data_IF_016236762083
#
_entry.id   IF_016236762083
#
_cell.length_a   1.000
_cell.length_b   1.000
_cell.length_c   1.000
_cell.angle_alpha   90.00
_cell.angle_beta   90.00
_cell.angle_gamma   90.00
#
_symmetry.space_group_name_H-M   'P 1'
#
loop_
_entity.id
_entity.type
_entity.pdbx_description
1 polymer ?
2 non-polymer ?
3 water ?
#
# COMPACT_ATOMS: atom_id res chain seq x y z
N UNK A 1 2.70 -2.14 -38.36
CA UNK A 1 1.90 -2.31 -37.13
C UNK A 1 1.11 -3.62 -37.12
N UNK A 2 1.45 -4.52 -36.20
CA UNK A 2 0.73 -5.79 -36.12
C UNK A 2 -0.76 -5.60 -35.87
N UNK A 3 -1.54 -6.54 -36.43
CA UNK A 3 -2.99 -6.54 -36.20
C UNK A 3 -3.34 -7.18 -34.86
N UNK A 4 -2.54 -8.15 -34.41
CA UNK A 4 -2.78 -8.80 -33.15
C UNK A 4 -2.50 -7.89 -31.97
N UNK A 5 -2.71 -8.42 -30.76
CA UNK A 5 -2.49 -7.61 -29.57
C UNK A 5 -1.01 -7.32 -29.37
N UNK A 6 -0.71 -6.13 -28.86
CA UNK A 6 0.65 -5.78 -28.48
C UNK A 6 1.11 -6.67 -27.33
N UNK A 7 2.42 -6.78 -27.20
CA UNK A 7 3.02 -7.71 -26.25
C UNK A 7 4.20 -6.98 -25.63
N UNK A 8 4.31 -7.02 -24.30
CA UNK A 8 5.41 -6.37 -23.59
C UNK A 8 6.14 -7.43 -22.77
N UNK A 9 7.43 -7.61 -23.06
CA UNK A 9 8.28 -8.57 -22.34
C UNK A 9 7.62 -9.94 -22.24
N UNK A 10 7.09 -10.43 -23.36
CA UNK A 10 6.43 -11.72 -23.39
C UNK A 10 5.00 -11.75 -22.86
N UNK A 11 4.44 -10.63 -22.40
CA UNK A 11 3.09 -10.60 -21.86
C UNK A 11 2.14 -9.94 -22.86
N UNK A 12 1.15 -10.69 -23.33
CA UNK A 12 0.11 -10.14 -24.19
C UNK A 12 -0.72 -9.11 -23.42
N UNK A 13 -0.95 -7.95 -24.04
CA UNK A 13 -1.77 -6.89 -23.47
C UNK A 13 -2.94 -6.67 -24.44
N UNK A 14 -4.01 -7.45 -24.25
CA UNK A 14 -5.15 -7.41 -25.14
C UNK A 14 -6.03 -6.20 -24.79
N UNK A 15 -5.51 -5.01 -25.12
CA UNK A 15 -6.19 -3.77 -24.76
C UNK A 15 -6.52 -2.92 -25.97
N UNK A 16 -6.21 -3.38 -27.18
CA UNK A 16 -6.50 -2.63 -28.38
C UNK A 16 -7.98 -2.71 -28.68
N UNK A 17 -8.45 -1.80 -29.55
CA UNK A 17 -7.69 -0.77 -30.26
C UNK A 17 -7.64 0.57 -29.53
N UNK A 18 -8.33 0.75 -28.40
CA UNK A 18 -8.36 2.05 -27.74
C UNK A 18 -7.00 2.42 -27.11
N UNK A 19 -6.28 1.44 -26.56
CA UNK A 19 -5.03 1.70 -25.85
C UNK A 19 -3.88 1.06 -26.62
N UNK A 20 -2.86 1.85 -26.94
CA UNK A 20 -1.74 1.42 -27.77
C UNK A 20 -0.42 1.97 -27.21
N UNK A 21 0.68 1.62 -27.87
CA UNK A 21 2.02 2.11 -27.51
C UNK A 21 2.39 1.75 -26.07
N UNK A 22 2.36 0.46 -25.81
CA UNK A 22 2.58 0.00 -24.44
C UNK A 22 4.06 0.01 -24.13
N UNK A 23 4.41 0.42 -22.91
CA UNK A 23 5.79 0.42 -22.44
C UNK A 23 5.87 -0.11 -21.01
N UNK A 24 6.83 -1.01 -20.77
CA UNK A 24 6.98 -1.62 -19.46
C UNK A 24 7.20 -0.57 -18.37
N UNK A 25 6.47 -0.72 -17.27
CA UNK A 25 6.73 0.03 -16.03
C UNK A 25 7.27 -0.89 -14.93
N UNK A 26 6.55 -1.98 -14.64
CA UNK A 26 6.94 -2.87 -13.55
C UNK A 26 6.02 -4.07 -13.51
N UNK A 27 6.31 -4.99 -12.60
CA UNK A 27 5.59 -6.25 -12.54
C UNK A 27 5.59 -6.82 -11.14
N UNK A 28 4.72 -7.81 -10.93
CA UNK A 28 4.61 -8.54 -9.69
C UNK A 28 4.46 -10.02 -9.97
N UNK A 29 3.99 -10.81 -9.00
CA UNK A 29 3.91 -12.28 -9.15
C UNK A 29 2.85 -12.70 -10.16
N UNK A 30 1.78 -11.93 -10.30
CA UNK A 30 0.73 -12.33 -11.24
C UNK A 30 0.17 -11.12 -11.98
N UNK A 31 1.05 -10.17 -12.34
CA UNK A 31 0.61 -8.97 -13.02
C UNK A 31 1.76 -8.16 -13.55
N UNK A 32 1.42 -7.24 -14.46
CA UNK A 32 2.40 -6.34 -15.08
C UNK A 32 1.73 -5.01 -15.38
N UNK A 33 2.43 -3.90 -15.10
CA UNK A 33 1.96 -2.56 -15.40
C UNK A 33 2.76 -1.99 -16.56
N UNK A 34 2.06 -1.39 -17.52
CA UNK A 34 2.64 -0.66 -18.64
C UNK A 34 2.01 0.72 -18.76
N UNK A 35 2.77 1.66 -19.30
CA UNK A 35 2.14 2.88 -19.78
C UNK A 35 1.57 2.63 -21.18
N UNK A 36 0.62 3.47 -21.57
CA UNK A 36 -0.01 3.32 -22.86
C UNK A 36 -0.60 4.65 -23.25
N UNK A 37 -1.20 4.71 -24.44
CA UNK A 37 -1.88 5.90 -24.92
C UNK A 37 -3.35 5.59 -25.14
N UNK A 38 -4.23 6.42 -24.58
CA UNK A 38 -5.66 6.30 -24.78
C UNK A 38 -6.01 7.10 -26.03
N UNK A 39 -6.30 6.41 -27.12
CA UNK A 39 -6.61 7.07 -28.39
C UNK A 39 -8.01 7.71 -28.38
N UNK A 40 -8.87 7.33 -27.45
CA UNK A 40 -10.21 7.90 -27.42
C UNK A 40 -10.19 9.23 -26.67
N UNK A 41 -9.66 9.23 -25.45
CA UNK A 41 -9.57 10.46 -24.67
C UNK A 41 -8.31 11.27 -24.94
N UNK A 42 -7.38 10.75 -25.75
CA UNK A 42 -6.13 11.46 -26.09
C UNK A 42 -5.31 11.74 -24.83
N UNK A 43 -5.15 10.73 -23.97
CA UNK A 43 -4.35 10.86 -22.75
C UNK A 43 -3.44 9.66 -22.55
N UNK A 44 -2.37 9.87 -21.78
CA UNK A 44 -1.47 8.81 -21.37
C UNK A 44 -2.06 8.11 -20.16
N UNK A 45 -2.04 6.78 -20.18
CA UNK A 45 -2.56 5.98 -19.08
C UNK A 45 -1.51 4.96 -18.66
N UNK A 46 -1.72 4.40 -17.48
CA UNK A 46 -1.06 3.18 -17.06
C UNK A 46 -2.08 2.05 -17.08
N UNK A 47 -1.65 0.85 -17.47
CA UNK A 47 -2.54 -0.29 -17.52
C UNK A 47 -1.93 -1.42 -16.71
N UNK A 48 -2.71 -1.95 -15.77
CA UNK A 48 -2.29 -3.02 -14.87
C UNK A 48 -2.98 -4.29 -15.33
N UNK A 49 -2.23 -5.18 -15.95
CA UNK A 49 -2.72 -6.50 -16.29
C UNK A 49 -2.60 -7.42 -15.08
N UNK A 50 -3.72 -8.04 -14.67
CA UNK A 50 -3.74 -8.99 -13.57
C UNK A 50 -4.21 -10.34 -14.12
N UNK A 51 -3.49 -11.41 -13.76
CA UNK A 51 -3.84 -12.76 -14.21
C UNK A 51 -3.95 -13.65 -12.99
N UNK A 52 -5.12 -13.62 -12.28
CA UNK A 52 -5.19 -14.21 -10.93
C UNK A 52 -5.97 -15.52 -10.81
N UNK A 53 -6.57 -16.01 -11.89
CA UNK A 53 -7.69 -16.93 -11.76
C UNK A 53 -7.29 -18.36 -11.36
N UNK A 54 -6.00 -18.70 -11.35
CA UNK A 54 -5.61 -20.04 -10.93
C UNK A 54 -5.54 -20.20 -9.43
N UNK A 55 -5.58 -19.12 -8.66
CA UNK A 55 -5.36 -19.17 -7.21
C UNK A 55 -6.37 -18.29 -6.51
N UNK A 56 -6.96 -18.82 -5.45
CA UNK A 56 -7.98 -18.11 -4.69
C UNK A 56 -7.44 -16.81 -4.11
N UNK A 57 -6.22 -16.83 -3.58
CA UNK A 57 -5.68 -15.63 -2.96
C UNK A 57 -5.52 -14.50 -3.98
N UNK A 58 -5.00 -14.81 -5.17
CA UNK A 58 -4.90 -13.80 -6.21
C UNK A 58 -6.28 -13.26 -6.59
N UNK A 59 -7.28 -14.15 -6.67
CA UNK A 59 -8.63 -13.70 -6.99
C UNK A 59 -9.18 -12.78 -5.91
N UNK A 60 -8.95 -13.12 -4.64
CA UNK A 60 -9.38 -12.25 -3.54
C UNK A 60 -8.72 -10.87 -3.65
N UNK A 61 -7.45 -10.85 -4.00
CA UNK A 61 -6.69 -9.60 -4.09
C UNK A 61 -7.12 -8.77 -5.28
N UNK A 62 -7.50 -9.42 -6.38
CA UNK A 62 -8.02 -8.69 -7.52
C UNK A 62 -9.39 -8.11 -7.22
N UNK A 63 -10.24 -8.91 -6.57
CA UNK A 63 -11.58 -8.42 -6.29
C UNK A 63 -11.54 -7.24 -5.33
N UNK A 64 -10.72 -7.33 -4.28
CA UNK A 64 -10.64 -6.26 -3.30
C UNK A 64 -10.13 -4.96 -3.94
N UNK A 65 -9.03 -5.04 -4.70
CA UNK A 65 -8.46 -3.83 -5.29
C UNK A 65 -9.49 -3.12 -6.16
N UNK A 66 -10.26 -3.90 -6.93
CA UNK A 66 -11.26 -3.36 -7.83
C UNK A 66 -12.40 -2.73 -7.03
N UNK A 67 -12.94 -3.47 -6.05
CA UNK A 67 -14.08 -2.94 -5.30
C UNK A 67 -13.70 -1.69 -4.53
N UNK A 68 -12.55 -1.70 -3.88
CA UNK A 68 -12.13 -0.54 -3.09
C UNK A 68 -11.84 0.66 -3.98
N UNK A 69 -10.99 0.49 -5.00
CA UNK A 69 -10.59 1.64 -5.83
C UNK A 69 -11.77 2.21 -6.61
N UNK A 70 -12.70 1.36 -7.04
CA UNK A 70 -13.89 1.89 -7.73
C UNK A 70 -14.75 2.70 -6.78
N UNK A 71 -14.68 2.43 -5.48
CA UNK A 71 -15.49 3.17 -4.52
C UNK A 71 -14.74 4.33 -3.89
N UNK A 72 -13.49 4.57 -4.27
CA UNK A 72 -12.69 5.64 -3.72
C UNK A 72 -12.59 6.78 -4.74
N UNK A 73 -12.61 8.01 -4.23
CA UNK A 73 -12.25 9.17 -5.06
C UNK A 73 -11.52 10.16 -4.18
N UNK A 74 -10.21 10.28 -4.39
CA UNK A 74 -9.41 11.11 -3.52
C UNK A 74 -8.16 11.53 -4.26
N UNK A 75 -7.78 12.81 -4.10
CA UNK A 75 -6.66 13.36 -4.85
C UNK A 75 -5.36 12.59 -4.64
N UNK A 76 -5.18 11.96 -3.48
CA UNK A 76 -3.95 11.24 -3.19
C UNK A 76 -4.10 9.74 -3.34
N UNK A 77 -5.10 9.25 -4.09
CA UNK A 77 -5.26 7.83 -4.34
C UNK A 77 -5.56 7.62 -5.82
N UNK A 78 -4.82 6.70 -6.45
CA UNK A 78 -5.01 6.47 -7.87
C UNK A 78 -6.44 6.00 -8.15
N UNK A 79 -7.05 6.57 -9.18
CA UNK A 79 -8.39 6.20 -9.58
C UNK A 79 -8.36 5.23 -10.73
N UNK A 80 -9.45 4.49 -10.91
CA UNK A 80 -9.61 3.60 -12.05
C UNK A 80 -10.41 4.34 -13.13
N UNK A 81 -9.81 4.52 -14.30
CA UNK A 81 -10.51 5.08 -15.46
C UNK A 81 -11.44 4.07 -16.11
N UNK A 82 -11.00 2.81 -16.20
CA UNK A 82 -11.59 1.84 -17.11
C UNK A 82 -11.07 0.48 -16.71
N UNK A 83 -11.86 -0.55 -17.00
CA UNK A 83 -11.45 -1.94 -16.77
C UNK A 83 -11.80 -2.77 -18.00
N UNK A 84 -10.82 -3.50 -18.52
CA UNK A 84 -10.96 -4.29 -19.73
C UNK A 84 -10.92 -5.76 -19.34
N UNK A 85 -11.87 -6.56 -19.87
CA UNK A 85 -11.78 -8.01 -19.81
C UNK A 85 -12.71 -8.58 -20.89
N UNK A 86 -12.63 -9.90 -21.06
CA UNK A 86 -13.32 -10.60 -22.15
C UNK A 86 -14.85 -10.55 -21.98
N UNK A 87 -15.60 -10.64 -23.10
CA UNK A 87 -17.05 -10.46 -23.01
C UNK A 87 -17.79 -11.58 -22.31
N UNK A 88 -17.17 -12.75 -22.14
CA UNK A 88 -17.78 -13.86 -21.42
C UNK A 88 -16.78 -14.38 -20.38
N UNK A 89 -17.31 -15.03 -19.35
CA UNK A 89 -16.46 -15.42 -18.23
C UNK A 89 -15.49 -16.52 -18.63
N UNK A 90 -15.89 -17.43 -19.51
CA UNK A 90 -14.98 -18.50 -19.93
C UNK A 90 -13.78 -17.95 -20.69
N UNK A 91 -13.98 -16.89 -21.47
CA UNK A 91 -12.87 -16.25 -22.17
C UNK A 91 -11.99 -15.43 -21.24
N UNK A 92 -12.50 -14.99 -20.09
CA UNK A 92 -11.75 -14.04 -19.27
C UNK A 92 -10.61 -14.76 -18.54
N UNK A 93 -9.39 -14.55 -19.03
CA UNK A 93 -8.18 -15.04 -18.38
C UNK A 93 -7.40 -13.93 -17.67
N UNK A 94 -7.63 -12.68 -18.04
CA UNK A 94 -6.90 -11.53 -17.50
C UNK A 94 -7.86 -10.38 -17.28
N UNK A 95 -7.46 -9.46 -16.40
CA UNK A 95 -8.17 -8.21 -16.21
C UNK A 95 -7.17 -7.08 -16.37
N UNK A 96 -7.57 -6.02 -17.07
CA UNK A 96 -6.71 -4.86 -17.29
C UNK A 96 -7.34 -3.65 -16.59
N UNK A 97 -6.62 -3.10 -15.61
CA UNK A 97 -7.07 -1.90 -14.90
C UNK A 97 -6.35 -0.68 -15.47
N UNK A 98 -7.12 0.27 -15.99
CA UNK A 98 -6.58 1.47 -16.63
C UNK A 98 -6.60 2.62 -15.64
N UNK A 99 -5.48 3.32 -15.52
CA UNK A 99 -5.34 4.44 -14.59
C UNK A 99 -4.65 5.60 -15.32
N UNK A 100 -4.87 6.83 -14.84
CA UNK A 100 -4.08 7.96 -15.33
C UNK A 100 -2.59 7.72 -15.12
N UNK A 101 -1.79 8.07 -16.12
CA UNK A 101 -0.35 7.84 -16.03
C UNK A 101 0.28 8.85 -15.09
N UNK A 102 1.06 8.36 -14.15
CA UNK A 102 1.89 9.16 -13.26
C UNK A 102 3.34 9.07 -13.75
N UNK A 103 4.11 10.12 -13.50
CA UNK A 103 5.42 10.25 -14.12
C UNK A 103 6.43 9.27 -13.54
N UNK A 104 6.43 9.07 -12.23
CA UNK A 104 7.43 8.20 -11.61
C UNK A 104 6.86 7.68 -10.30
N UNK A 105 7.68 6.96 -9.53
CA UNK A 105 7.31 6.57 -8.17
C UNK A 105 8.46 6.93 -7.23
N UNK A 106 8.18 6.87 -5.91
CA UNK A 106 9.16 7.34 -4.93
C UNK A 106 10.40 6.46 -4.89
N UNK A 107 10.24 5.16 -5.17
CA UNK A 107 11.38 4.26 -5.22
C UNK A 107 12.37 4.68 -6.31
N UNK A 108 11.86 4.99 -7.51
CA UNK A 108 12.73 5.48 -8.59
C UNK A 108 13.33 6.83 -8.27
N UNK A 109 12.52 7.75 -7.75
CA UNK A 109 13.05 9.08 -7.43
C UNK A 109 14.21 9.00 -6.44
N UNK A 110 14.06 8.18 -5.40
CA UNK A 110 15.11 8.11 -4.40
C UNK A 110 16.39 7.48 -4.93
N UNK A 111 16.35 6.80 -6.09
CA UNK A 111 17.59 6.32 -6.69
C UNK A 111 18.44 7.47 -7.24
N UNK A 112 17.81 8.58 -7.62
CA UNK A 112 18.49 9.66 -8.33
C UNK A 112 18.48 10.99 -7.61
N UNK A 113 17.79 11.13 -6.48
CA UNK A 113 17.52 12.44 -5.93
C UNK A 113 17.64 12.43 -4.42
N UNK A 114 18.40 13.37 -3.87
CA UNK A 114 18.33 13.74 -2.46
C UNK A 114 17.23 14.78 -2.31
N UNK A 115 16.15 14.43 -1.61
CA UNK A 115 15.00 15.34 -1.47
C UNK A 115 15.29 16.43 -0.45
N UNK A 116 14.88 17.65 -0.78
CA UNK A 116 14.87 18.72 0.20
C UNK A 116 13.89 18.40 1.32
N UNK A 117 14.10 19.02 2.49
CA UNK A 117 13.20 18.81 3.61
C UNK A 117 11.77 19.20 3.24
N UNK A 118 11.63 20.25 2.44
CA UNK A 118 10.29 20.66 2.00
C UNK A 118 9.62 19.59 1.17
N UNK A 119 10.38 18.90 0.30
CA UNK A 119 9.79 17.84 -0.51
C UNK A 119 9.42 16.64 0.36
N UNK A 120 10.31 16.26 1.28
CA UNK A 120 9.99 15.20 2.23
C UNK A 120 8.72 15.55 3.00
N UNK A 121 8.65 16.77 3.52
CA UNK A 121 7.51 17.22 4.31
C UNK A 121 6.23 17.16 3.50
N UNK A 122 6.26 17.63 2.25
CA UNK A 122 5.05 17.67 1.43
C UNK A 122 4.63 16.28 0.97
N UNK A 123 5.61 15.44 0.60
CA UNK A 123 5.29 14.06 0.27
C UNK A 123 4.67 13.35 1.46
N UNK A 124 5.27 13.52 2.65
CA UNK A 124 4.74 12.89 3.84
C UNK A 124 3.31 13.36 4.11
N UNK A 125 3.07 14.68 4.02
CA UNK A 125 1.72 15.20 4.20
C UNK A 125 0.73 14.47 3.30
N UNK A 126 1.08 14.32 2.02
CA UNK A 126 0.14 13.74 1.06
C UNK A 126 -0.08 12.25 1.31
N UNK A 127 0.98 11.51 1.64
CA UNK A 127 0.82 10.10 2.02
C UNK A 127 -0.24 9.98 3.12
N UNK A 128 -0.10 10.81 4.15
CA UNK A 128 -1.00 10.75 5.30
C UNK A 128 -2.37 11.32 4.98
N UNK A 129 -2.45 12.29 4.06
CA UNK A 129 -3.77 12.75 3.60
C UNK A 129 -4.55 11.63 2.94
N UNK A 130 -3.93 10.89 2.01
CA UNK A 130 -4.59 9.73 1.43
C UNK A 130 -4.85 8.62 2.43
N UNK A 131 -3.88 8.35 3.31
CA UNK A 131 -4.08 7.32 4.33
C UNK A 131 -5.26 7.66 5.25
N UNK A 132 -5.40 8.94 5.60
CA UNK A 132 -6.53 9.38 6.42
C UNK A 132 -7.85 9.00 5.77
N UNK A 133 -7.97 9.23 4.46
CA UNK A 133 -9.15 8.82 3.74
C UNK A 133 -9.29 7.29 3.74
N UNK A 134 -8.19 6.58 3.50
CA UNK A 134 -8.22 5.12 3.47
C UNK A 134 -8.72 4.56 4.80
N UNK A 135 -8.07 4.96 5.90
CA UNK A 135 -8.48 4.46 7.21
C UNK A 135 -9.90 4.89 7.56
N UNK A 136 -10.32 6.09 7.13
CA UNK A 136 -11.70 6.51 7.41
C UNK A 136 -12.73 5.63 6.74
N UNK A 137 -12.33 4.87 5.72
CA UNK A 137 -13.20 3.96 5.00
C UNK A 137 -13.18 2.53 5.59
N UNK A 138 -12.50 2.33 6.72
CA UNK A 138 -12.31 1.01 7.32
C UNK A 138 -11.45 0.09 6.44
N UNK A 139 -10.57 0.67 5.63
CA UNK A 139 -9.65 -0.08 4.79
C UNK A 139 -8.29 -0.10 5.45
N UNK A 140 -7.59 -1.23 5.34
CA UNK A 140 -6.16 -1.30 5.59
C UNK A 140 -5.45 -1.45 4.25
N UNK A 141 -4.45 -0.61 3.98
CA UNK A 141 -3.74 -0.73 2.71
C UNK A 141 -2.82 -1.95 2.72
N UNK A 142 -1.93 -2.02 3.73
CA UNK A 142 -1.12 -3.20 4.02
C UNK A 142 0.02 -3.43 3.04
N UNK A 143 0.36 -2.46 2.19
CA UNK A 143 1.54 -2.62 1.35
C UNK A 143 2.08 -1.26 0.95
N UNK A 144 2.17 -0.32 1.89
CA UNK A 144 2.74 0.98 1.61
C UNK A 144 4.27 0.88 1.59
N UNK A 145 4.85 1.43 0.54
CA UNK A 145 6.29 1.39 0.34
C UNK A 145 6.59 2.40 -0.76
N UNK A 146 7.85 2.79 -0.99
CA UNK A 146 8.12 3.83 -2.00
C UNK A 146 7.55 3.54 -3.39
N UNK A 147 7.68 2.31 -3.88
CA UNK A 147 7.22 1.97 -5.23
C UNK A 147 5.71 2.02 -5.37
N UNK A 148 4.96 2.19 -4.27
CA UNK A 148 3.52 2.39 -4.34
C UNK A 148 3.11 3.82 -4.05
N UNK A 149 4.04 4.76 -4.12
CA UNK A 149 3.74 6.18 -4.05
C UNK A 149 4.11 6.79 -5.39
N UNK A 150 3.10 7.20 -6.16
CA UNK A 150 3.29 7.70 -7.52
C UNK A 150 3.43 9.21 -7.49
N UNK A 151 4.30 9.76 -8.36
CA UNK A 151 4.70 11.16 -8.30
C UNK A 151 4.70 11.80 -9.68
N UNK A 152 4.30 13.07 -9.72
CA UNK A 152 4.35 13.95 -10.89
C UNK A 152 5.37 15.05 -10.64
N UNK A 153 5.75 15.77 -11.72
CA UNK A 153 6.73 16.84 -11.54
C UNK A 153 6.17 18.01 -10.73
N UNK A 154 4.85 18.18 -10.70
CA UNK A 154 4.22 19.14 -9.81
C UNK A 154 4.26 18.72 -8.34
N UNK A 155 4.83 17.55 -8.04
CA UNK A 155 4.92 16.95 -6.71
C UNK A 155 3.59 16.43 -6.18
N UNK A 156 2.60 16.26 -7.06
CA UNK A 156 1.39 15.53 -6.71
C UNK A 156 1.77 14.07 -6.45
N UNK A 157 1.15 13.48 -5.43
CA UNK A 157 1.48 12.13 -4.99
C UNK A 157 0.20 11.32 -4.89
N UNK A 158 0.23 10.10 -5.40
CA UNK A 158 -0.95 9.23 -5.31
C UNK A 158 -0.50 7.85 -4.85
N UNK A 159 -1.23 7.28 -3.91
CA UNK A 159 -0.98 5.91 -3.48
C UNK A 159 -1.65 4.96 -4.46
N UNK A 160 -0.93 3.88 -4.82
CA UNK A 160 -1.44 2.87 -5.73
C UNK A 160 -1.24 1.49 -5.12
N UNK A 161 -1.62 0.47 -5.90
CA UNK A 161 -1.57 -0.96 -5.57
C UNK A 161 -2.38 -1.31 -4.33
N UNK A 162 -3.68 -1.53 -4.50
CA UNK A 162 -4.52 -1.97 -3.39
C UNK A 162 -4.76 -3.47 -3.43
N UNK A 163 -3.83 -4.22 -4.05
CA UNK A 163 -3.97 -5.66 -4.10
C UNK A 163 -3.91 -6.32 -2.74
N UNK A 164 -3.15 -5.75 -1.82
CA UNK A 164 -3.06 -6.25 -0.45
C UNK A 164 -3.99 -5.53 0.50
N UNK A 165 -4.79 -4.59 0.02
CA UNK A 165 -5.74 -3.87 0.85
C UNK A 165 -6.96 -4.75 1.17
N UNK A 166 -7.64 -4.38 2.26
CA UNK A 166 -8.85 -5.08 2.64
C UNK A 166 -9.66 -4.22 3.59
N UNK A 167 -10.93 -4.59 3.71
CA UNK A 167 -11.85 -3.96 4.65
C UNK A 167 -11.81 -4.70 5.97
N UNK A 168 -11.85 -3.94 7.07
CA UNK A 168 -12.08 -4.49 8.41
C UNK A 168 -13.19 -3.67 9.07
N UNK A 169 -14.42 -4.19 9.03
CA UNK A 169 -15.56 -3.55 9.67
C UNK A 169 -15.33 -3.48 11.18
N UNK A 170 -15.25 -2.28 11.78
CA UNK A 170 -14.96 -2.20 13.22
C UNK A 170 -16.09 -2.67 14.12
N UNK A 171 -17.28 -2.96 13.58
CA UNK A 171 -18.30 -3.63 14.39
C UNK A 171 -17.92 -5.05 14.74
N UNK A 172 -16.95 -5.64 14.04
CA UNK A 172 -16.54 -7.02 14.26
C UNK A 172 -15.10 -7.07 14.73
N UNK A 173 -14.81 -8.00 15.63
CA UNK A 173 -13.44 -8.20 16.09
C UNK A 173 -12.71 -9.09 15.11
N UNK A 174 -11.68 -8.54 14.45
CA UNK A 174 -10.94 -9.26 13.42
C UNK A 174 -9.73 -10.02 13.97
N UNK A 175 -9.53 -10.00 15.29
CA UNK A 175 -8.41 -10.69 15.93
C UNK A 175 -8.39 -12.17 15.57
N UNK A 176 -7.32 -12.62 14.93
CA UNK A 176 -7.21 -14.00 14.52
C UNK A 176 -7.75 -14.28 13.14
N UNK A 177 -8.35 -13.30 12.47
CA UNK A 177 -8.93 -13.49 11.15
C UNK A 177 -8.19 -12.77 10.03
N UNK A 178 -7.09 -12.07 10.33
CA UNK A 178 -6.38 -11.38 9.27
C UNK A 178 -5.29 -12.27 8.69
N UNK A 179 -5.01 -12.05 7.41
CA UNK A 179 -4.01 -12.79 6.67
C UNK A 179 -2.59 -12.53 7.21
N UNK A 180 -1.79 -13.58 7.37
CA UNK A 180 -0.39 -13.39 7.75
C UNK A 180 0.49 -13.02 6.56
N UNK A 181 1.68 -12.53 6.87
CA UNK A 181 2.71 -12.28 5.86
C UNK A 181 2.23 -11.24 4.85
N UNK A 182 1.68 -10.14 5.35
CA UNK A 182 1.27 -9.00 4.52
C UNK A 182 2.38 -7.93 4.54
N UNK A 183 2.23 -6.92 3.70
CA UNK A 183 3.22 -5.87 3.49
C UNK A 183 4.48 -6.41 2.83
N UNK A 184 5.35 -5.51 2.39
CA UNK A 184 6.63 -5.89 1.83
C UNK A 184 7.64 -5.89 2.96
N UNK A 185 8.55 -6.86 2.94
CA UNK A 185 9.31 -7.23 4.14
C UNK A 185 9.87 -6.01 4.88
N UNK A 186 10.65 -5.17 4.19
CA UNK A 186 11.33 -4.08 4.90
C UNK A 186 10.35 -3.13 5.58
N UNK A 187 9.07 -3.18 5.21
CA UNK A 187 8.08 -2.21 5.66
C UNK A 187 7.06 -2.84 6.61
N UNK A 188 7.35 -4.03 7.15
CA UNK A 188 6.40 -4.74 8.01
C UNK A 188 6.57 -4.29 9.45
N UNK A 189 5.45 -3.96 10.10
CA UNK A 189 5.46 -3.67 11.52
C UNK A 189 5.87 -4.92 12.32
N UNK A 190 6.44 -4.74 13.51
CA UNK A 190 6.82 -5.92 14.32
C UNK A 190 5.66 -6.85 14.60
N UNK A 191 4.45 -6.31 14.76
CA UNK A 191 3.30 -7.15 15.09
C UNK A 191 2.83 -7.98 13.90
N UNK A 192 3.29 -7.70 12.70
CA UNK A 192 2.98 -8.63 11.61
C UNK A 192 3.71 -9.95 11.84
N UNK A 193 4.86 -9.92 12.49
CA UNK A 193 5.60 -11.12 12.86
C UNK A 193 5.13 -11.71 14.18
N UNK A 194 4.85 -10.86 15.17
CA UNK A 194 4.57 -11.28 16.53
C UNK A 194 3.09 -11.48 16.81
N UNK A 195 2.21 -10.98 15.95
CA UNK A 195 0.78 -11.10 16.12
C UNK A 195 0.16 -11.25 14.73
N UNK A 196 0.58 -12.31 14.04
CA UNK A 196 0.49 -12.40 12.58
C UNK A 196 -0.93 -12.42 12.04
N UNK A 197 -1.92 -12.75 12.88
CA UNK A 197 -3.32 -12.79 12.42
C UNK A 197 -4.19 -11.78 13.15
N UNK A 198 -3.60 -10.88 13.93
CA UNK A 198 -4.37 -9.99 14.78
C UNK A 198 -3.89 -8.55 14.86
N UNK A 199 -3.13 -8.11 13.86
CA UNK A 199 -2.66 -6.74 13.73
C UNK A 199 -3.81 -5.82 13.31
N UNK A 200 -3.57 -4.52 13.30
CA UNK A 200 -4.59 -3.54 12.92
C UNK A 200 -4.08 -2.58 11.85
N UNK A 201 -4.87 -1.54 11.55
CA UNK A 201 -4.46 -0.56 10.57
C UNK A 201 -3.21 0.21 10.98
N UNK A 202 -2.77 0.09 12.25
CA UNK A 202 -1.54 0.80 12.63
C UNK A 202 -0.31 0.23 11.93
N UNK A 203 -0.41 -0.93 11.27
CA UNK A 203 0.70 -1.41 10.44
C UNK A 203 0.97 -0.44 9.30
N UNK A 204 -0.06 0.26 8.82
CA UNK A 204 0.12 1.24 7.75
C UNK A 204 0.95 2.42 8.25
N UNK A 205 0.72 2.84 9.48
CA UNK A 205 1.53 3.91 10.09
C UNK A 205 2.99 3.47 10.21
N UNK A 206 3.21 2.20 10.58
CA UNK A 206 4.59 1.70 10.61
C UNK A 206 5.24 1.82 9.24
N UNK A 207 4.55 1.36 8.19
CA UNK A 207 5.07 1.50 6.84
C UNK A 207 5.41 2.96 6.51
N UNK A 208 4.49 3.88 6.79
CA UNK A 208 4.76 5.30 6.52
C UNK A 208 6.01 5.74 7.26
N UNK A 209 6.16 5.35 8.52
CA UNK A 209 7.41 5.61 9.22
C UNK A 209 8.62 5.13 8.45
N UNK A 210 8.57 3.90 7.94
CA UNK A 210 9.70 3.37 7.17
C UNK A 210 9.97 4.20 5.92
N UNK A 211 8.91 4.68 5.28
CA UNK A 211 9.06 5.49 4.07
C UNK A 211 9.72 6.83 4.41
N UNK A 212 9.29 7.46 5.50
CA UNK A 212 9.90 8.73 5.92
C UNK A 212 11.40 8.56 6.19
N UNK A 213 11.78 7.49 6.89
CA UNK A 213 13.21 7.25 7.12
C UNK A 213 13.95 7.09 5.81
N UNK A 214 13.32 6.45 4.83
CA UNK A 214 13.94 6.26 3.52
C UNK A 214 14.10 7.58 2.77
N UNK A 215 13.10 8.47 2.86
CA UNK A 215 13.27 9.81 2.28
C UNK A 215 14.40 10.58 2.96
N UNK A 216 14.60 10.36 4.26
CA UNK A 216 15.63 11.11 4.96
C UNK A 216 17.04 10.66 4.55
N UNK A 217 17.22 9.38 4.22
CA UNK A 217 18.54 8.83 4.01
C UNK A 217 18.73 8.16 2.66
N UNK A 218 17.70 8.09 1.81
CA UNK A 218 17.77 7.37 0.54
C UNK A 218 18.15 5.90 0.71
N UNK A 219 17.84 5.30 1.85
CA UNK A 219 18.08 3.88 2.03
C UNK A 219 17.05 3.29 2.98
N UNK A 220 16.66 2.03 2.79
CA UNK A 220 15.70 1.42 3.72
C UNK A 220 16.26 1.39 5.14
N UNK A 221 15.39 1.67 6.11
CA UNK A 221 15.87 1.72 7.49
C UNK A 221 16.03 0.31 8.05
N UNK A 222 15.13 -0.62 7.71
CA UNK A 222 15.15 -1.98 8.24
C UNK A 222 15.25 -2.98 7.08
N UNK A 223 16.41 -3.10 6.43
CA UNK A 223 16.50 -4.00 5.26
C UNK A 223 16.73 -5.47 5.63
N UNK A 224 15.73 -6.09 6.26
CA UNK A 224 15.84 -7.50 6.61
C UNK A 224 16.21 -8.37 5.42
N UNK A 225 17.10 -9.35 5.64
CA UNK A 225 17.53 -10.19 4.55
C UNK A 225 16.55 -11.32 4.28
N UNK A 226 15.66 -11.61 5.22
CA UNK A 226 14.64 -12.64 5.04
C UNK A 226 13.63 -12.44 6.16
N UNK A 227 12.54 -13.23 6.11
CA UNK A 227 11.40 -13.02 7.00
C UNK A 227 11.83 -12.86 8.45
N UNK A 228 12.60 -13.81 8.97
CA UNK A 228 12.91 -13.76 10.40
C UNK A 228 13.94 -12.69 10.72
N UNK A 229 14.73 -12.29 9.73
CA UNK A 229 15.75 -11.26 9.90
C UNK A 229 15.13 -9.88 10.14
N UNK A 230 13.87 -9.69 9.74
CA UNK A 230 13.29 -8.36 9.76
C UNK A 230 13.13 -7.84 11.18
N UNK A 231 12.59 -8.68 12.07
CA UNK A 231 12.43 -8.28 13.47
C UNK A 231 13.77 -7.91 14.08
N UNK A 232 14.81 -8.66 13.73
CA UNK A 232 16.13 -8.39 14.30
C UNK A 232 16.62 -7.01 13.89
N UNK A 233 16.36 -6.60 12.64
CA UNK A 233 16.72 -5.24 12.23
C UNK A 233 15.95 -4.21 13.02
N UNK A 234 14.64 -4.42 13.19
CA UNK A 234 13.84 -3.45 13.93
C UNK A 234 14.38 -3.29 15.35
N UNK A 235 14.57 -4.42 16.04
CA UNK A 235 15.06 -4.35 17.42
C UNK A 235 16.48 -3.80 17.49
N UNK A 236 17.28 -4.04 16.45
CA UNK A 236 18.62 -3.49 16.41
C UNK A 236 18.66 -1.98 16.51
N UNK A 237 17.58 -1.29 16.13
CA UNK A 237 17.52 0.16 16.23
C UNK A 237 16.59 0.62 17.35
N UNK A 238 15.40 0.01 17.45
CA UNK A 238 14.50 0.42 18.52
C UNK A 238 15.02 -0.01 19.88
N UNK A 239 15.86 -1.03 19.93
CA UNK A 239 16.23 -1.66 21.18
C UNK A 239 15.21 -2.71 21.58
N UNK A 240 15.58 -3.50 22.59
CA UNK A 240 14.68 -4.51 23.11
C UNK A 240 13.41 -3.84 23.65
N UNK A 241 12.25 -4.46 23.49
CA UNK A 241 11.01 -3.84 23.98
C UNK A 241 11.01 -3.73 25.49
N UNK A 242 10.35 -2.68 25.98
CA UNK A 242 10.15 -2.53 27.42
C UNK A 242 9.30 -3.68 27.96
N UNK A 243 9.45 -3.92 29.25
CA UNK A 243 8.61 -4.91 29.93
C UNK A 243 7.13 -4.62 29.70
N UNK A 244 6.73 -3.35 29.83
CA UNK A 244 5.36 -2.96 29.53
C UNK A 244 4.94 -3.40 28.14
N UNK A 245 5.69 -2.99 27.12
CA UNK A 245 5.33 -3.34 25.74
C UNK A 245 5.36 -4.85 25.52
N UNK A 246 6.33 -5.52 26.13
CA UNK A 246 6.42 -6.97 26.07
C UNK A 246 5.17 -7.62 26.63
N UNK A 247 4.77 -7.22 27.83
CA UNK A 247 3.59 -7.76 28.49
C UNK A 247 2.29 -7.32 27.84
N UNK A 248 2.34 -6.55 26.76
CA UNK A 248 1.16 -6.29 25.95
C UNK A 248 0.97 -7.31 24.84
N UNK A 249 1.99 -8.13 24.56
CA UNK A 249 1.92 -9.13 23.51
C UNK A 249 1.09 -10.31 24.01
N UNK A 250 -0.06 -10.54 23.38
CA UNK A 250 -0.99 -11.52 23.92
C UNK A 250 -0.60 -12.96 23.56
N UNK A 251 -0.02 -13.15 22.37
CA UNK A 251 0.45 -14.46 21.93
C UNK A 251 1.63 -14.89 22.79
N UNK A 252 1.41 -15.89 23.67
CA UNK A 252 2.47 -16.32 24.59
C UNK A 252 3.71 -16.79 23.85
N UNK A 253 3.54 -17.55 22.77
CA UNK A 253 4.68 -18.07 22.04
C UNK A 253 5.57 -16.95 21.51
N UNK A 254 4.95 -15.87 21.00
CA UNK A 254 5.71 -14.72 20.53
C UNK A 254 6.34 -13.95 21.69
N UNK A 255 5.64 -13.85 22.82
CA UNK A 255 6.23 -13.21 23.99
C UNK A 255 7.47 -13.97 24.46
N UNK A 256 7.38 -15.30 24.54
CA UNK A 256 8.54 -16.10 24.93
C UNK A 256 9.67 -15.97 23.93
N UNK A 257 9.35 -15.83 22.64
CA UNK A 257 10.40 -15.61 21.65
C UNK A 257 11.18 -14.33 21.95
N UNK A 258 10.48 -13.26 22.32
CA UNK A 258 11.14 -11.98 22.55
C UNK A 258 11.97 -12.00 23.84
N UNK A 259 11.44 -12.63 24.90
CA UNK A 259 12.22 -12.83 26.13
C UNK A 259 13.51 -13.60 25.88
N UNK A 260 13.54 -14.47 24.88
CA UNK A 260 14.70 -15.28 24.57
C UNK A 260 15.75 -14.52 23.77
N UNK A 261 15.49 -13.27 23.38
CA UNK A 261 16.47 -12.56 22.58
C UNK A 261 17.46 -11.81 23.47
N UNK A 262 18.72 -11.70 23.02
CA UNK A 262 19.69 -10.87 23.74
C UNK A 262 19.26 -9.41 23.72
N UNK A 263 19.58 -8.71 24.81
CA UNK A 263 19.17 -7.31 24.95
C UNK A 263 19.94 -6.43 23.98
N UNK A 264 19.21 -5.56 23.28
CA UNK A 264 19.77 -4.56 22.40
C UNK A 264 19.38 -3.18 22.92
N UNK A 265 20.35 -2.26 22.96
CA UNK A 265 20.05 -0.87 23.31
C UNK A 265 19.41 -0.17 22.11
N UNK A 266 18.69 0.90 22.40
CA UNK A 266 18.12 1.75 21.36
C UNK A 266 19.21 2.59 20.69
N UNK A 267 19.13 2.74 19.38
CA UNK A 267 19.98 3.69 18.65
C UNK A 267 19.23 5.01 18.55
N UNK A 268 19.78 6.11 19.04
CA UNK A 268 19.08 7.40 18.93
C UNK A 268 18.84 7.78 17.47
N UNK A 269 17.69 8.42 17.22
CA UNK A 269 17.33 8.77 15.84
C UNK A 269 18.33 9.74 15.24
N UNK A 270 18.75 10.75 16.02
CA UNK A 270 19.65 11.71 15.40
C UNK A 270 21.06 11.16 15.18
N UNK A 271 21.32 9.93 15.62
CA UNK A 271 22.55 9.24 15.25
C UNK A 271 22.45 8.63 13.86
N UNK A 272 21.28 8.09 13.51
CA UNK A 272 21.07 7.58 12.17
C UNK A 272 20.82 8.68 11.16
N UNK A 273 20.25 9.80 11.59
CA UNK A 273 19.78 10.85 10.68
C UNK A 273 20.29 12.17 11.22
N UNK A 274 21.62 12.36 11.23
CA UNK A 274 22.18 13.54 11.90
C UNK A 274 21.87 14.85 11.21
N UNK A 275 21.46 14.82 9.94
CA UNK A 275 21.08 16.03 9.22
C UNK A 275 19.59 16.27 9.15
N UNK A 276 18.78 15.41 9.77
CA UNK A 276 17.34 15.49 9.60
C UNK A 276 16.72 16.55 10.49
N UNK A 277 15.63 17.15 10.00
CA UNK A 277 14.80 18.02 10.82
C UNK A 277 14.45 17.33 12.13
N UNK A 278 14.69 18.02 13.24
CA UNK A 278 14.35 17.47 14.55
C UNK A 278 12.85 17.18 14.65
N UNK A 279 12.03 18.03 14.03
CA UNK A 279 10.60 17.76 14.04
C UNK A 279 10.28 16.48 13.26
N UNK A 280 10.97 16.26 12.14
CA UNK A 280 10.75 15.05 11.35
C UNK A 280 11.14 13.81 12.14
N UNK A 281 12.25 13.88 12.88
CA UNK A 281 12.69 12.74 13.69
C UNK A 281 11.71 12.47 14.83
N UNK A 282 11.04 13.48 15.33
CA UNK A 282 10.06 13.24 16.39
C UNK A 282 8.84 12.49 15.84
N UNK A 283 8.32 12.93 14.69
CA UNK A 283 7.20 12.21 14.08
C UNK A 283 7.63 10.80 13.71
N UNK A 284 8.85 10.64 13.19
CA UNK A 284 9.37 9.32 12.86
C UNK A 284 9.35 8.41 14.07
N UNK A 285 9.80 8.92 15.21
CA UNK A 285 9.81 8.14 16.44
C UNK A 285 8.42 7.68 16.81
N UNK A 286 7.44 8.57 16.67
CA UNK A 286 6.05 8.23 17.00
C UNK A 286 5.47 7.25 16.00
N UNK A 287 5.89 7.32 14.73
CA UNK A 287 5.35 6.37 13.76
C UNK A 287 6.00 5.00 13.91
N UNK A 288 7.30 4.97 14.19
CA UNK A 288 8.02 3.71 14.41
C UNK A 288 8.03 3.34 15.89
N UNK A 289 6.85 3.35 16.50
CA UNK A 289 6.69 2.93 17.88
C UNK A 289 6.37 1.44 17.92
N UNK A 290 7.13 0.70 18.74
CA UNK A 290 6.99 -0.75 18.79
C UNK A 290 5.57 -1.16 19.14
N UNK A 291 5.02 -0.58 20.20
CA UNK A 291 3.69 -0.96 20.70
C UNK A 291 2.63 -0.42 19.75
N UNK A 292 1.85 -1.29 19.09
CA UNK A 292 0.92 -0.79 18.06
C UNK A 292 -0.19 0.10 18.60
N UNK A 293 -0.52 0.00 19.90
CA UNK A 293 -1.58 0.84 20.48
C UNK A 293 -1.07 2.23 20.85
N UNK A 294 0.19 2.33 21.26
CA UNK A 294 0.77 3.64 21.50
C UNK A 294 1.22 4.33 20.22
N UNK A 295 1.35 3.61 19.12
CA UNK A 295 1.82 4.20 17.88
C UNK A 295 0.83 5.28 17.44
N UNK A 296 1.37 6.40 16.95
CA UNK A 296 0.51 7.52 16.57
C UNK A 296 -0.48 7.10 15.46
N UNK A 297 -1.68 7.67 15.50
CA UNK A 297 -2.69 7.41 14.48
C UNK A 297 -2.62 8.49 13.41
N UNK A 298 -3.36 8.27 12.31
CA UNK A 298 -3.14 9.09 11.12
C UNK A 298 -3.53 10.55 11.35
N UNK A 299 -4.62 10.81 12.06
CA UNK A 299 -5.00 12.20 12.29
C UNK A 299 -3.99 12.92 13.20
N UNK A 300 -3.52 12.26 14.26
CA UNK A 300 -2.48 12.83 15.10
C UNK A 300 -1.18 13.00 14.34
N UNK A 301 -0.87 12.10 13.41
CA UNK A 301 0.32 12.29 12.61
C UNK A 301 0.19 13.54 11.74
N UNK A 302 -0.98 13.75 11.14
CA UNK A 302 -1.20 14.97 10.37
C UNK A 302 -1.11 16.21 11.24
N UNK A 303 -1.56 16.12 12.49
CA UNK A 303 -1.53 17.26 13.40
C UNK A 303 -0.13 17.51 13.99
N UNK A 304 0.85 16.68 13.66
CA UNK A 304 2.17 16.83 14.25
C UNK A 304 2.82 18.13 13.81
N UNK A 305 3.62 18.77 14.68
CA UNK A 305 4.32 20.01 14.30
C UNK A 305 5.06 19.97 12.96
N UNK A 306 5.63 18.83 12.59
CA UNK A 306 6.39 18.76 11.34
C UNK A 306 5.53 19.11 10.13
N UNK A 307 4.22 18.83 10.20
CA UNK A 307 3.34 18.97 9.04
C UNK A 307 2.44 20.19 9.12
N UNK A 308 2.70 21.10 10.07
CA UNK A 308 1.78 22.20 10.38
C UNK A 308 1.61 23.19 9.24
N UNK A 309 2.54 23.22 8.28
CA UNK A 309 2.38 24.06 7.09
C UNK A 309 1.24 23.60 6.19
N UNK A 310 0.85 22.34 6.31
CA UNK A 310 -0.10 21.71 5.40
C UNK A 310 -1.36 21.23 6.07
N UNK A 311 -1.29 20.86 7.35
CA UNK A 311 -2.43 20.27 8.04
C UNK A 311 -3.63 21.21 7.99
N UNK A 312 -4.74 20.71 7.45
CA UNK A 312 -5.94 21.49 7.26
C UNK A 312 -7.14 20.56 7.22
N UNK A 313 -7.77 20.30 8.38
CA UNK A 313 -8.87 19.33 8.41
C UNK A 313 -10.05 19.71 7.53
N UNK A 314 -10.17 20.98 7.17
CA UNK A 314 -11.24 21.41 6.28
C UNK A 314 -10.96 21.07 4.83
N UNK A 315 -9.74 20.67 4.50
CA UNK A 315 -9.35 20.31 3.14
C UNK A 315 -8.81 18.88 3.08
N UNK A 316 -9.36 17.99 3.89
CA UNK A 316 -8.83 16.62 4.00
C UNK A 316 -10.00 15.67 4.06
N UNK A 317 -10.52 15.25 2.89
CA UNK A 317 -11.76 14.47 2.87
C UNK A 317 -11.62 13.12 3.56
N UNK A 318 -12.76 12.62 4.04
CA UNK A 318 -12.88 11.28 4.59
C UNK A 318 -14.01 10.57 3.85
N UNK A 319 -14.13 9.27 4.05
CA UNK A 319 -15.09 8.49 3.28
C UNK A 319 -16.51 8.81 3.73
N UNK A 320 -17.39 9.10 2.77
CA UNK A 320 -18.76 9.40 3.20
C UNK A 320 -19.55 8.14 3.50
N UNK A 321 -19.21 7.00 2.90
CA UNK A 321 -19.86 5.73 3.20
C UNK A 321 -18.78 4.70 3.56
N UNK A 322 -18.29 4.73 4.78
CA UNK A 322 -17.24 3.77 5.17
C UNK A 322 -17.67 2.33 4.91
N UNK A 323 -16.69 1.49 4.56
CA UNK A 323 -16.99 0.13 4.13
C UNK A 323 -17.35 -0.75 5.33
N UNK A 324 -18.21 -1.73 5.08
CA UNK A 324 -18.70 -2.65 6.09
C UNK A 324 -18.46 -4.08 5.63
N UNK A 325 -18.99 -5.06 6.38
CA UNK A 325 -18.62 -6.47 6.17
C UNK A 325 -18.97 -7.00 4.79
N UNK A 326 -19.95 -6.40 4.09
CA UNK A 326 -20.27 -6.87 2.75
C UNK A 326 -19.05 -6.81 1.82
N UNK A 327 -18.12 -5.90 2.08
CA UNK A 327 -16.91 -5.82 1.30
C UNK A 327 -15.86 -6.85 1.71
N UNK A 328 -16.19 -7.74 2.66
CA UNK A 328 -15.26 -8.74 3.16
C UNK A 328 -15.67 -10.16 2.80
N UNK A 329 -16.78 -10.32 2.09
CA UNK A 329 -17.32 -11.64 1.75
C UNK A 329 -16.58 -12.16 0.52
N UNK A 330 -15.35 -12.64 0.75
CA UNK A 330 -14.56 -13.17 -0.36
C UNK A 330 -13.80 -14.44 0.01
N UNK A 331 -14.04 -15.04 1.18
CA UNK A 331 -13.46 -16.35 1.48
C UNK A 331 -14.32 -17.41 0.79
N UNK A 332 -14.10 -17.55 -0.51
CA UNK A 332 -14.94 -18.34 -1.39
C UNK A 332 -14.05 -19.05 -2.40
N UNK A 333 -14.55 -20.10 -3.03
CA UNK A 333 -13.78 -20.76 -4.10
C UNK A 333 -13.40 -19.77 -5.20
N UNK A 334 -12.20 -19.97 -5.76
CA UNK A 334 -11.73 -19.08 -6.82
C UNK A 334 -12.66 -19.06 -8.01
N UNK A 335 -13.42 -20.13 -8.22
CA UNK A 335 -14.40 -20.10 -9.31
C UNK A 335 -15.51 -19.11 -9.02
N UNK A 336 -15.90 -18.97 -7.74
CA UNK A 336 -16.96 -18.03 -7.41
C UNK A 336 -16.43 -16.59 -7.40
N UNK A 337 -15.22 -16.39 -6.89
CA UNK A 337 -14.57 -15.08 -6.98
C UNK A 337 -14.42 -14.63 -8.43
N UNK A 338 -14.17 -15.57 -9.36
CA UNK A 338 -14.11 -15.18 -10.76
C UNK A 338 -15.45 -14.61 -11.22
N UNK A 339 -16.55 -15.17 -10.75
CA UNK A 339 -17.85 -14.62 -11.08
C UNK A 339 -18.03 -13.23 -10.50
N UNK A 340 -17.61 -13.03 -9.25
CA UNK A 340 -17.74 -11.70 -8.63
C UNK A 340 -16.87 -10.66 -9.34
N UNK A 341 -15.67 -11.04 -9.79
CA UNK A 341 -14.82 -10.13 -10.55
C UNK A 341 -15.48 -9.77 -11.88
N UNK A 342 -16.07 -10.77 -12.54
CA UNK A 342 -16.83 -10.53 -13.77
C UNK A 342 -17.95 -9.53 -13.54
N UNK A 343 -18.67 -9.65 -12.41
CA UNK A 343 -19.80 -8.79 -12.12
C UNK A 343 -19.35 -7.37 -11.74
N UNK A 344 -18.29 -7.26 -10.93
CA UNK A 344 -17.78 -5.93 -10.57
C UNK A 344 -17.30 -5.15 -11.78
N UNK A 345 -16.84 -5.83 -12.82
CA UNK A 345 -16.29 -5.16 -14.00
C UNK A 345 -17.30 -5.02 -15.14
N UNK A 346 -18.53 -5.50 -14.99
CA UNK A 346 -19.50 -5.41 -16.07
C UNK A 346 -19.86 -3.97 -16.41
N UNK A 347 -19.83 -3.06 -15.43
CA UNK A 347 -20.18 -1.66 -15.71
C UNK A 347 -19.31 -1.03 -16.79
N UNK A 348 -18.15 -1.59 -17.09
CA UNK A 348 -17.28 -1.05 -18.14
C UNK A 348 -17.49 -1.72 -19.49
N UNK A 349 -18.40 -2.69 -19.58
CA UNK A 349 -18.66 -3.46 -20.80
C UNK A 349 -19.72 -2.78 -21.67
N UNK A 350 -19.53 -2.78 -22.99
CA UNK A 350 -20.65 -2.48 -23.88
C UNK A 350 -21.89 -3.29 -23.53
N UNK A 351 -23.04 -2.65 -23.57
CA UNK A 351 -24.25 -3.29 -23.09
C UNK A 351 -24.35 -3.11 -21.59
N UNK A 352 -24.69 -4.19 -20.89
CA UNK A 352 -24.84 -4.15 -19.44
C UNK A 352 -25.98 -3.21 -19.04
X LIG B 1 2.24 -2.38 -8.51
X LIG B 1 1.34 -0.33 -9.71
X LIG B 1 2.31 4.90 -13.01
X LIG B 1 0.04 5.19 -12.90
X LIG B 1 4.80 5.03 -13.07
X LIG B 1 -0.11 3.99 -12.20
X LIG B 1 1.07 3.27 -11.95
X LIG B 1 2.05 -5.11 -11.27
X LIG B 1 1.15 -1.49 -8.98
X LIG B 1 0.06 0.20 -9.95
X LIG B 1 -0.09 1.41 -10.69
X LIG B 1 1.02 2.02 -11.19
X LIG B 1 2.75 -3.30 -9.61
X LIG B 1 1.62 -4.25 -10.08
X LIG B 1 3.92 -4.11 -9.10
X LIG B 1 2.34 1.44 -10.92
X LIG B 1 2.48 0.29 -10.21
X LIG B 1 6.68 4.24 -12.10
X LIG B 1 5.28 4.42 -11.92
X LIG B 1 5.89 5.74 -15.27
X LIG B 1 1.22 5.67 -13.31
X LIG B 1 2.29 3.70 -12.33
X LIG B 1 3.53 5.43 -13.46
X LIG B 1 5.88 5.17 -13.93
X LIG B 1 7.04 4.70 -13.34
X LIG B 1 -0.19 -1.62 -8.81
X LIG B 1 -0.84 -0.62 -9.37
#
# INVERSE_FOLDING_TARGET
SGAGPEMVRGQVFDVGPRYTNLSYIGEGAYGMVCSAYDNVNKVRVAIKKISPFEHQTYCQRTLREIKILLRFRHENIIGINDIIRAPTIEQMKDVYIVQDLMETDLYKLLKTQHLSNDHICYFLYQILRGLKYIHSANVLHRDLKPSNLLLNTTCDLKICDFGLARVADPDHDHTGFLTEYVATRWYRAPEIMLNSKGYTKSIDIWSVGCILAEMLSNRPIFPGKHYLDQLNHILGILGSPSQEDLNCIINLKARNYLLSLPHKNKVPWNRLFPNADSKALDLLDKMLTFNPHKRIEVEQALAHPYLEQYYDPSDEPIAEAPFKFDMELDDLPKEKLKELIFEETARFQPGYRS
WAL C18 N4 C14 C12 C17 C11 C10 C22 C7 C5 C6 C1 C19 C20 C21 C2 C3 C25 C26 C27 N13 N15 N16 N23 N24 N8 N9
#
